data_IF_900699087521
#
_entry.id   IF_900699087521
#
_cell.length_a   1.000
_cell.length_b   1.000
_cell.length_c   1.000
_cell.angle_alpha   90.00
_cell.angle_beta   90.00
_cell.angle_gamma   90.00
#
_symmetry.space_group_name_H-M   'P 1'
#
loop_
_entity.id
_entity.type
_entity.pdbx_description
1 polymer ?
#
# COMPACT_ATOMS: atom_id res chain seq x y z
N UNK A 1 -20.90 14.95 13.76
CA UNK A 1 -21.13 14.65 12.47
C UNK A 1 -20.07 13.59 12.37
N UNK A 2 -20.71 12.63 11.95
CA UNK A 2 -20.05 10.94 11.76
C UNK A 2 -19.12 11.13 11.02
N UNK A 3 -18.21 10.51 11.55
CA UNK A 3 -16.44 10.41 10.60
C UNK A 3 -16.60 9.49 9.61
N UNK A 4 -17.80 9.36 9.03
CA UNK A 4 -18.16 8.07 8.02
C UNK A 4 -18.02 9.15 6.64
N UNK A 5 -17.87 10.76 6.27
CA UNK A 5 -18.11 11.11 4.98
C UNK A 5 -16.28 12.43 4.88
N UNK A 6 -15.40 11.76 5.36
CA UNK A 6 -14.21 12.54 5.42
C UNK A 6 -13.93 12.56 4.25
N UNK A 7 -13.76 13.63 3.09
CA UNK A 7 -13.20 13.98 1.90
C UNK A 7 -12.41 14.73 1.75
N UNK A 8 -10.93 13.49 1.40
CA UNK A 8 -9.95 14.27 1.18
C UNK A 8 -9.80 16.06 0.36
N UNK A 9 -9.16 17.25 0.94
CA UNK A 9 -9.10 18.33 -0.08
C UNK A 9 -7.82 18.46 -0.47
N UNK A 10 -7.58 18.22 -1.32
CA UNK A 10 -6.53 18.91 -2.30
C UNK A 10 -6.64 20.36 -3.03
N UNK A 11 -5.66 21.19 -2.62
CA UNK A 11 -5.41 22.59 -3.28
C UNK A 11 -4.32 22.02 -4.36
N UNK A 12 -4.69 22.88 -5.63
CA UNK A 12 -3.77 22.62 -6.47
C UNK A 12 -3.23 23.94 -7.42
N UNK A 13 -2.54 24.48 -7.92
CA UNK A 13 -2.23 25.49 -9.26
C UNK A 13 -2.68 25.24 -10.29
N UNK A 14 -4.10 25.74 -10.64
CA UNK A 14 -4.38 25.65 -11.66
C UNK A 14 -3.66 25.35 -13.33
N UNK A 15 -2.77 26.17 -13.28
CA UNK A 15 -1.54 26.13 -14.30
C UNK A 15 -0.70 25.26 -14.51
N UNK A 16 -0.62 24.76 -13.33
CA UNK A 16 1.19 23.94 -13.14
C UNK A 16 0.74 22.69 -12.58
N UNK A 17 -0.21 22.23 -11.91
CA UNK A 17 -0.47 20.86 -11.60
C UNK A 17 -0.52 19.72 -12.80
N UNK A 18 -0.94 19.66 -13.89
CA UNK A 18 -1.03 18.99 -15.20
C UNK A 18 0.79 18.20 -15.96
N UNK A 19 1.34 19.73 -15.30
CA UNK A 19 3.17 19.31 -15.53
C UNK A 19 3.60 18.21 -14.34
N UNK A 20 3.15 17.80 -13.52
CA UNK A 20 3.42 17.14 -11.86
C UNK A 20 2.89 15.53 -12.31
N UNK A 21 1.77 15.87 -12.39
CA UNK A 21 1.14 14.72 -12.44
C UNK A 21 0.17 14.25 -13.65
N UNK A 22 0.55 13.10 -14.67
CA UNK A 22 -0.61 12.88 -15.53
C UNK A 22 -1.99 12.51 -15.07
N UNK A 23 -2.58 13.76 -14.49
CA UNK A 23 -4.14 13.42 -14.47
C UNK A 23 -4.85 12.92 -15.80
N UNK A 24 -4.86 11.79 -15.89
CA UNK A 24 -6.21 11.37 -16.50
C UNK A 24 -7.36 11.91 -16.71
N UNK A 25 -8.44 12.50 -17.57
CA UNK A 25 -9.34 12.55 -17.10
C UNK A 25 -10.11 11.76 -17.63
N UNK A 26 -11.26 10.91 -17.03
CA UNK A 26 -12.50 10.00 -17.13
C UNK A 26 -13.57 10.94 -17.72
N UNK A 27 -13.60 11.84 -17.22
CA UNK A 27 -15.34 13.09 -17.96
C UNK A 27 -14.49 14.68 -17.44
N UNK A 28 -15.56 15.68 -18.40
CA UNK A 28 -15.50 16.65 -18.06
C UNK A 28 -14.14 17.53 -19.09
N UNK A 29 -13.47 18.35 -17.65
CA UNK A 29 -11.83 19.19 -18.52
C UNK A 29 -11.44 19.08 -16.88
N UNK A 30 -9.85 19.69 -17.09
CA UNK A 30 -8.98 19.93 -15.94
C UNK A 30 -9.28 21.26 -15.30
N UNK A 31 -9.03 21.74 -14.23
CA UNK A 31 -9.21 23.02 -13.46
C UNK A 31 -8.19 24.09 -14.74
N UNK A 32 -9.18 25.28 -14.94
CA UNK A 32 -8.17 26.42 -15.63
C UNK A 32 -8.18 27.98 -14.57
N UNK A 33 -6.56 27.91 -14.93
CA UNK A 33 -6.17 29.71 -14.70
C UNK A 33 -7.71 30.77 -15.07
N UNK A 34 -8.13 31.35 -13.60
CA UNK A 34 -8.86 32.01 -14.22
C UNK A 34 -10.79 31.45 -13.36
N UNK A 35 -10.75 30.29 -14.01
CA UNK A 35 -11.91 29.82 -13.12
C UNK A 35 -12.97 30.77 -11.77
N UNK A 36 -13.88 31.59 -12.30
CA UNK A 36 -14.30 32.42 -11.62
C UNK A 36 -15.31 31.26 -10.86
N UNK A 37 -15.98 31.17 -10.22
CA UNK A 37 -16.52 30.21 -9.19
C UNK A 37 -16.23 29.01 -9.09
N UNK A 38 -16.14 28.94 -7.56
CA UNK A 38 -15.73 27.08 -6.66
C UNK A 38 -15.59 26.26 -7.55
N UNK A 39 -14.76 25.70 -8.30
CA UNK A 39 -14.18 24.18 -9.10
C UNK A 39 -13.93 23.34 -8.62
N UNK A 40 -14.84 22.24 -8.61
CA UNK A 40 -13.71 21.18 -8.34
C UNK A 40 -13.67 19.56 -9.18
N UNK A 41 -12.22 19.30 -9.40
CA UNK A 41 -12.51 18.22 -10.17
C UNK A 41 -12.07 17.41 -9.15
N UNK A 42 -12.60 15.98 -9.43
CA UNK A 42 -13.17 14.83 -8.78
C UNK A 42 -12.09 13.69 -8.97
N UNK A 43 -11.68 12.81 -8.17
CA UNK A 43 -11.23 11.52 -7.95
C UNK A 43 -12.09 10.71 -8.54
N UNK A 44 -11.54 9.41 -9.67
CA UNK A 44 -13.12 8.75 -9.80
C UNK A 44 -13.79 8.02 -8.71
N UNK A 45 -12.43 7.23 -7.74
CA UNK A 45 -13.29 6.89 -6.21
C UNK A 45 -14.37 7.51 -5.60
N UNK A 46 -14.23 8.74 -5.67
CA UNK A 46 -14.94 10.06 -4.43
C UNK A 46 -15.98 10.22 -5.56
N UNK A 47 -16.08 10.11 -6.91
CA UNK A 47 -17.12 10.52 -7.72
C UNK A 47 -17.90 9.48 -7.70
N UNK A 48 -17.80 8.28 -7.85
CA UNK A 48 -18.41 6.96 -7.89
C UNK A 48 -18.76 7.20 -6.19
N UNK A 49 -18.45 7.31 -5.28
CA UNK A 49 -18.93 7.38 -4.26
C UNK A 49 -20.36 8.38 -3.70
N UNK A 50 -20.36 9.41 -4.08
CA UNK A 50 -21.11 10.38 -4.33
C UNK A 50 -21.81 10.20 -5.83
N UNK A 51 -22.14 9.35 -6.68
CA UNK A 51 -22.75 9.36 -7.96
C UNK A 51 -22.51 10.73 -8.56
N UNK A 52 -21.68 11.32 -8.57
CA UNK A 52 -21.27 12.84 -9.50
C UNK A 52 -20.43 12.79 -10.16
N UNK A 53 -21.02 13.38 -11.59
CA UNK A 53 -19.86 13.51 -13.04
C UNK A 53 -19.99 14.88 -12.87
N UNK A 54 -19.22 14.62 -14.42
CA UNK A 54 -18.81 16.29 -14.88
C UNK A 54 -20.52 17.26 -14.67
N UNK A 55 -20.15 18.05 -14.47
CA UNK A 55 -21.13 19.33 -14.31
C UNK A 55 -22.27 19.49 -13.03
N UNK A 56 -22.45 18.36 -12.02
CA UNK A 56 -22.82 18.18 -10.95
C UNK A 56 -21.82 19.05 -10.07
N UNK A 57 -22.88 19.20 -8.75
CA UNK A 57 -22.47 20.15 -8.05
C UNK A 57 -21.79 19.38 -6.23
N UNK A 58 -20.71 19.49 -6.25
CA UNK A 58 -20.42 18.87 -4.91
C UNK A 58 -20.51 19.99 -3.58
N UNK A 59 -21.01 18.99 -2.10
CA UNK A 59 -20.69 19.74 -0.99
C UNK A 59 -19.33 19.60 -0.35
N UNK A 60 -18.82 20.78 -0.46
CA UNK A 60 -17.57 20.13 0.56
C UNK A 60 -17.47 21.52 1.61
N UNK A 61 -17.18 20.74 2.88
CA UNK A 61 -17.37 21.52 4.48
C UNK A 61 -18.74 22.41 4.08
N UNK A 62 -19.61 21.97 3.75
CA UNK A 62 -20.72 23.55 3.64
C UNK A 62 -20.81 24.26 2.42
N UNK A 63 -19.53 24.12 1.87
CA UNK A 63 -19.96 24.99 0.27
C UNK A 63 -20.42 23.85 -1.32
N UNK A 64 -20.26 24.71 -1.81
CA UNK A 64 -21.26 24.48 -3.30
C UNK A 64 -20.07 24.35 -4.23
N UNK A 65 -19.67 23.61 -4.70
CA UNK A 65 -18.51 23.71 -5.39
C UNK A 65 -18.71 22.70 -6.83
N UNK A 66 -18.74 23.76 -8.13
CA UNK A 66 -19.19 23.27 -9.45
C UNK A 66 -18.01 21.85 -10.45
N UNK A 67 -18.33 20.48 -10.36
CA UNK A 67 -17.70 19.61 -10.59
C UNK A 67 -17.53 20.16 -11.79
N UNK A 68 -16.50 20.04 -12.32
CA UNK A 68 -15.54 20.76 -13.72
C UNK A 68 -15.17 19.08 -14.39
N UNK A 69 -15.03 18.15 -13.80
CA UNK A 69 -14.34 16.81 -14.18
C UNK A 69 -13.77 15.84 -13.12
N UNK A 70 -13.92 14.84 -13.79
CA UNK A 70 -13.44 13.59 -12.71
C UNK A 70 -12.48 13.00 -13.38
N UNK A 71 -11.18 12.88 -12.61
CA UNK A 71 -9.98 11.92 -12.98
C UNK A 71 -9.54 11.12 -12.67
N UNK A 72 -8.53 9.91 -12.82
CA UNK A 72 -7.56 9.06 -12.81
C UNK A 72 -6.21 9.12 -12.24
N UNK A 73 -5.78 9.19 -11.38
CA UNK A 73 -4.23 8.79 -10.90
C UNK A 73 -3.45 7.61 -10.56
N UNK A 74 -4.67 6.41 -10.02
CA UNK A 74 -4.24 5.25 -9.51
C UNK A 74 -3.54 5.43 -8.33
N UNK A 75 -3.34 6.53 -6.95
CA UNK A 75 -3.36 6.76 -5.37
C UNK A 75 -4.44 7.35 -4.95
N UNK A 76 -4.08 7.28 -3.98
CA UNK A 76 -4.98 8.25 -2.99
C UNK A 76 -6.05 9.19 -3.26
N UNK A 77 -5.45 10.31 -4.63
CA UNK A 77 -5.99 11.22 -4.86
C UNK A 77 -7.39 10.96 -5.18
N UNK A 78 -7.26 9.18 -5.67
CA UNK A 78 -8.56 9.24 -6.66
C UNK A 78 -10.00 8.88 -5.83
N UNK A 79 -9.55 9.49 -4.33
CA UNK A 79 -10.72 9.40 -3.47
C UNK A 79 -10.81 10.95 -2.73
N UNK A 80 -10.05 11.39 -3.87
CA UNK A 80 -9.78 13.58 -3.48
C UNK A 80 -11.01 14.40 -4.35
N UNK A 81 -10.87 15.45 -3.53
CA UNK A 81 -11.84 16.57 -4.25
C UNK A 81 -10.46 17.64 -4.54
N UNK A 82 -9.82 18.16 -5.96
CA UNK A 82 -9.14 18.44 -6.32
C UNK A 82 -9.53 20.31 -6.40
N UNK A 83 -8.97 21.14 -5.90
CA UNK A 83 -9.64 22.28 -6.24
C UNK A 83 -8.59 23.88 -6.26
N UNK A 84 -8.72 24.91 -6.82
CA UNK A 84 -7.93 25.57 -7.07
C UNK A 84 -6.86 25.99 -5.17
N UNK A 85 -5.76 26.09 -5.75
CA UNK A 85 -5.75 26.64 -4.42
C UNK A 85 -5.94 27.07 -3.17
N UNK A 86 -6.41 28.40 -3.92
CA UNK A 86 -6.74 29.76 -3.03
C UNK A 86 -8.56 29.35 -2.82
N UNK A 87 -8.84 28.75 -3.41
CA UNK A 87 -10.38 27.67 -2.97
C UNK A 87 -9.98 27.07 -2.19
N UNK A 88 -9.02 25.91 -2.00
CA UNK A 88 -8.71 24.99 -0.90
C UNK A 88 -8.48 25.48 0.27
N UNK A 89 -7.26 26.86 0.18
CA UNK A 89 -6.87 27.41 1.31
C UNK A 89 -8.26 28.61 1.90
N UNK A 90 -9.16 29.35 1.36
CA UNK A 90 -9.93 29.68 1.73
C UNK A 90 -11.58 29.10 2.56
N UNK A 91 -10.90 27.43 1.91
CA UNK A 91 -12.36 26.20 2.33
C UNK A 91 -11.73 25.82 3.48
N UNK A 92 -10.53 25.58 4.02
CA UNK A 92 -9.47 24.72 5.10
C UNK A 92 -9.35 26.11 5.97
N UNK A 93 -9.32 27.50 5.85
CA UNK A 93 -8.71 28.77 6.27
C UNK A 93 -7.38 28.60 6.86
N UNK A 94 -6.16 28.25 5.76
CA UNK A 94 -4.94 28.11 5.62
C UNK A 94 -4.21 29.18 5.49
N UNK A 95 -5.56 30.50 5.54
CA UNK A 95 -4.55 32.35 4.44
C UNK A 95 -3.79 31.75 3.45
N UNK A 96 -2.64 32.44 3.45
CA UNK A 96 -1.53 32.27 2.13
C UNK A 96 -0.12 30.59 2.07
N UNK A 97 -0.77 30.10 3.85
CA UNK A 97 0.37 29.16 3.81
C UNK A 97 -0.06 27.71 2.75
N UNK A 98 0.62 27.04 2.73
CA UNK A 98 0.91 25.81 1.97
C UNK A 98 1.55 24.94 2.56
N UNK A 99 1.04 23.20 1.92
CA UNK A 99 1.52 22.53 2.93
C UNK A 99 2.43 21.67 2.31
N UNK A 100 2.51 21.63 0.78
CA UNK A 100 3.89 21.40 0.30
C UNK A 100 4.21 21.70 -1.21
N UNK A 101 5.71 22.37 -1.44
CA UNK A 101 5.78 22.69 -2.76
C UNK A 101 6.25 21.47 -3.56
N UNK A 102 5.70 20.90 -4.55
CA UNK A 102 6.45 20.27 -5.40
C UNK A 102 6.75 20.93 -6.72
N UNK A 103 8.39 20.11 -7.28
CA UNK A 103 9.40 20.85 -8.16
C UNK A 103 9.49 19.57 -8.87
N UNK A 104 9.33 19.41 -10.47
CA UNK A 104 9.53 18.57 -11.01
C UNK A 104 11.01 18.30 -11.33
N UNK A 105 11.24 17.06 -11.70
CA UNK A 105 13.08 16.54 -11.81
C UNK A 105 13.03 16.94 -12.86
N UNK A 106 14.67 17.59 -12.79
CA UNK A 106 15.82 18.11 -13.39
C UNK A 106 16.05 19.26 -13.57
N UNK A 107 15.57 20.30 -12.68
CA UNK A 107 15.36 21.28 -11.60
C UNK A 107 16.92 21.98 -11.36
N UNK A 108 17.58 22.76 -10.82
CA UNK A 108 18.93 22.60 -9.97
C UNK A 108 18.73 22.28 -8.47
N UNK A 109 17.55 21.44 -8.00
CA UNK A 109 17.23 20.99 -6.98
C UNK A 109 17.68 19.72 -6.94
N UNK A 110 18.41 19.07 -6.08
CA UNK A 110 18.46 17.89 -5.90
C UNK A 110 18.24 17.12 -3.68
N UNK A 111 17.68 16.02 -4.39
CA UNK A 111 17.48 15.54 -3.27
C UNK A 111 18.93 15.65 -2.11
N UNK A 112 18.51 16.18 -0.69
CA UNK A 112 19.05 16.04 0.38
C UNK A 112 19.79 17.90 0.43
N UNK A 113 19.11 18.66 -0.58
CA UNK A 113 19.52 19.87 -0.94
C UNK A 113 18.77 21.00 0.23
N UNK A 114 19.20 21.99 0.96
CA UNK A 114 18.89 22.58 2.26
C UNK A 114 18.66 23.88 1.77
N UNK A 115 17.53 24.63 1.68
CA UNK A 115 16.97 26.10 0.88
C UNK A 115 17.16 26.74 1.99
N UNK A 116 17.36 28.34 1.81
CA UNK A 116 16.93 29.08 3.00
C UNK A 116 15.33 29.11 3.65
N UNK A 117 15.76 28.98 5.10
CA UNK A 117 14.65 28.50 5.99
C UNK A 117 14.58 27.85 6.65
N UNK A 118 15.35 26.50 6.31
CA UNK A 118 15.33 25.20 6.82
C UNK A 118 14.62 23.95 5.88
N UNK A 119 14.28 24.26 5.08
CA UNK A 119 13.61 23.56 4.11
C UNK A 119 14.49 22.74 3.66
N UNK A 120 14.20 21.70 4.01
CA UNK A 120 14.40 20.15 3.05
C UNK A 120 13.99 19.61 1.71
N UNK A 121 15.31 19.55 0.62
CA UNK A 121 14.45 19.17 -0.50
C UNK A 121 14.66 17.83 -0.27
N UNK A 122 13.25 17.04 -0.56
CA UNK A 122 13.17 15.18 -0.49
C UNK A 122 12.53 15.06 -1.83
N UNK A 123 13.21 13.59 -2.57
CA UNK A 123 12.40 13.66 -3.87
C UNK A 123 11.04 13.27 -3.07
N UNK A 124 10.06 13.21 -4.01
CA UNK A 124 8.67 12.96 -3.85
C UNK A 124 8.42 11.17 -4.12
N UNK A 125 8.09 10.63 -2.94
CA UNK A 125 7.86 9.34 -2.59
C UNK A 125 9.07 8.86 -1.84
N UNK A 126 10.61 9.15 -1.47
CA UNK A 126 11.51 9.53 -0.20
C UNK A 126 10.65 10.36 0.48
N UNK A 127 9.46 10.20 0.85
CA UNK A 127 9.41 10.55 2.24
C UNK A 127 10.62 9.90 2.91
N UNK A 128 11.17 10.92 3.57
CA UNK A 128 12.16 10.39 5.27
C UNK A 128 11.96 9.53 6.04
N UNK A 129 10.71 9.10 5.83
CA UNK A 129 10.17 8.36 6.96
C UNK A 129 10.62 6.28 6.37
N UNK A 130 10.50 6.51 4.42
CA UNK A 130 11.10 4.74 4.48
C UNK A 130 11.84 4.33 4.85
N UNK A 131 13.17 5.33 5.18
CA UNK A 131 14.40 4.55 5.36
C UNK A 131 14.13 4.70 6.89
N UNK A 132 13.25 5.10 7.89
CA UNK A 132 13.22 5.54 8.77
C UNK A 132 12.31 4.32 9.38
N UNK A 133 11.39 3.45 8.65
CA UNK A 133 10.53 2.59 9.23
C UNK A 133 11.22 1.14 8.63
N UNK A 134 12.46 1.17 7.81
CA UNK A 134 13.20 0.11 7.05
C UNK A 134 14.07 -0.88 8.27
N UNK A 135 14.29 -0.44 9.13
CA UNK A 135 14.95 -0.98 10.72
C UNK A 135 13.33 -1.76 11.15
N UNK A 136 12.55 -1.28 11.58
CA UNK A 136 11.21 -2.57 11.67
C UNK A 136 10.60 -2.86 10.53
N UNK A 137 10.50 -2.43 9.64
CA UNK A 137 9.90 -3.85 8.39
C UNK A 137 11.33 -4.46 8.43
N UNK A 138 12.75 -4.74 8.56
CA UNK A 138 13.53 -5.64 8.88
C UNK A 138 13.83 -6.24 9.99
N UNK A 139 13.14 -6.01 11.38
CA UNK A 139 12.94 -6.98 12.58
C UNK A 139 11.80 -7.96 12.51
N UNK A 140 10.66 -7.18 11.32
CA UNK A 140 9.43 -8.14 11.54
C UNK A 140 9.95 -9.35 10.50
N UNK A 141 10.21 -8.82 8.97
CA UNK A 141 10.99 -9.99 8.51
C UNK A 141 11.74 -10.74 9.12
N UNK A 142 12.89 -10.46 10.21
CA UNK A 142 13.55 -11.50 10.90
C UNK A 142 12.92 -12.09 11.47
N UNK A 143 11.98 -11.27 12.29
CA UNK A 143 10.73 -11.98 13.43
C UNK A 143 10.18 -13.22 12.90
N UNK A 144 9.53 -13.01 11.30
CA UNK A 144 8.95 -14.02 10.35
C UNK A 144 9.86 -15.02 10.11
N UNK A 145 10.93 -14.59 9.90
CA UNK A 145 12.10 -15.50 9.67
C UNK A 145 12.83 -16.72 10.73
N UNK A 146 12.98 -16.17 11.89
CA UNK A 146 12.74 -17.15 13.30
C UNK A 146 11.97 -17.49 13.10
N UNK A 147 10.50 -17.37 13.70
CA UNK A 147 9.39 -17.95 13.51
C UNK A 147 9.08 -19.39 12.63
N UNK A 148 9.68 -19.02 11.60
CA UNK A 148 9.72 -20.32 10.81
C UNK A 148 10.57 -21.26 10.73
N UNK A 149 12.04 -20.69 11.18
CA UNK A 149 12.66 -21.98 11.66
C UNK A 149 12.39 -22.42 13.03
N UNK A 150 12.09 -22.09 13.75
CA UNK A 150 11.33 -22.30 15.03
C UNK A 150 10.71 -23.88 14.21
N UNK A 151 9.42 -23.39 14.10
CA UNK A 151 8.73 -24.27 13.04
C UNK A 151 9.20 -25.55 12.53
N UNK A 152 10.14 -25.22 11.33
CA UNK A 152 10.80 -26.47 11.20
C UNK A 152 11.78 -27.25 12.54
N UNK A 153 11.96 -26.34 13.36
CA UNK A 153 13.05 -27.30 14.69
C UNK A 153 11.87 -28.07 15.14
N UNK A 154 10.77 -27.67 15.73
CA UNK A 154 9.89 -28.33 16.42
C UNK A 154 8.79 -29.42 15.39
N UNK A 155 9.48 -29.20 14.12
CA UNK A 155 8.92 -30.51 13.61
C UNK A 155 10.02 -31.63 13.20
N UNK A 156 11.29 -30.80 13.31
CA UNK A 156 12.30 -32.24 13.08
C UNK A 156 12.60 -32.65 14.40
N UNK A 157 12.01 -32.34 15.67
CA UNK A 157 12.11 -32.53 17.40
C UNK A 157 10.45 -33.88 17.14
N UNK A 158 9.64 -33.25 16.60
CA UNK A 158 8.63 -34.04 16.63
C UNK A 158 8.36 -35.60 16.03
N UNK A 159 9.32 -35.12 14.90
CA UNK A 159 9.55 -36.51 13.73
C UNK A 159 10.70 -37.19 14.66
N UNK A 160 12.05 -36.82 14.84
CA UNK A 160 12.53 -37.70 15.48
C UNK A 160 11.89 -38.89 16.67
N UNK A 161 11.89 -38.03 17.74
CA UNK A 161 10.39 -38.20 18.64
C UNK A 161 9.45 -39.60 18.11
N UNK A 162 9.04 -39.40 17.32
CA UNK A 162 7.76 -40.55 16.54
C UNK A 162 8.19 -41.48 16.13
N UNK A 163 9.66 -41.49 15.41
CA UNK A 163 10.54 -42.55 15.23
C UNK A 163 11.39 -43.13 16.35
N UNK A 164 11.83 -42.71 17.31
CA UNK A 164 12.62 -43.10 18.33
C UNK A 164 11.36 -44.04 19.12
N UNK A 165 9.91 -43.63 19.00
CA UNK A 165 8.98 -44.48 19.77
C UNK A 165 8.71 -45.51 19.26
N UNK A 166 8.54 -45.57 17.46
CA UNK A 166 8.68 -46.53 16.62
C UNK A 166 9.53 -47.71 16.74
N UNK A 167 10.31 -47.54 17.40
CA UNK A 167 11.80 -48.01 16.79
C UNK A 167 11.69 -49.78 17.27
N UNK A 168 10.74 -50.32 18.00
CA UNK A 168 10.44 -51.52 18.40
C UNK A 168 9.75 -51.87 17.40
N UNK A 169 8.47 -51.20 16.93
CA UNK A 169 7.68 -51.51 16.05
C UNK A 169 8.73 -51.96 14.44
N UNK A 170 9.92 -51.25 14.56
CA UNK A 170 10.39 -51.27 13.33
C UNK A 170 11.52 -52.76 13.89
N UNK A 171 11.66 -52.93 14.77
CA UNK A 171 12.51 -54.31 14.92
C UNK A 171 11.48 -55.37 15.06
N UNK A 172 10.42 -55.62 15.25
CA UNK A 172 9.85 -56.32 14.84
C UNK A 172 9.35 -56.94 13.16
N UNK A 173 9.02 -55.66 12.61
CA UNK A 173 9.39 -55.60 10.92
C UNK A 173 10.08 -56.49 10.44
N UNK A 174 11.46 -56.49 10.95
CA UNK A 174 12.49 -56.62 10.59
C UNK A 174 12.56 -58.56 10.93
N UNK A 175 11.94 -58.52 11.81
CA UNK A 175 12.14 -60.31 12.08
C UNK A 175 11.07 -60.99 11.46
N UNK A 176 9.75 -60.39 10.76
CA UNK A 176 8.96 -60.55 9.67
C UNK A 176 9.21 -60.48 8.53
N UNK A 177 11.17 -60.19 8.32
CA UNK A 177 11.32 -60.03 6.79
C UNK A 177 11.57 -58.64 5.98
N UNK A 178 10.84 -57.75 6.70
CA UNK A 178 10.96 -56.43 5.73
C UNK A 178 11.89 -55.89 5.51
N UNK A 179 12.85 -55.55 4.16
CA UNK A 179 13.73 -55.21 4.11
C UNK A 179 13.97 -53.29 4.35
N UNK A 180 15.55 -52.87 5.02
CA UNK A 180 15.93 -51.74 5.47
C UNK A 180 14.84 -51.05 4.49
N UNK A 181 15.09 -50.97 3.08
CA UNK A 181 14.71 -49.56 2.01
C UNK A 181 13.05 -49.60 2.49
N UNK A 182 12.05 -50.11 2.36
CA UNK A 182 10.91 -50.03 2.36
C UNK A 182 10.32 -48.71 3.67
N UNK A 183 11.26 -49.07 4.85
CA UNK A 183 10.57 -48.49 6.20
C UNK A 183 11.68 -46.86 5.54
N UNK A 184 12.59 -46.93 4.90
CA UNK A 184 13.34 -45.38 4.53
C UNK A 184 12.05 -44.84 3.31
N UNK A 185 11.61 -45.63 2.50
CA UNK A 185 10.46 -45.01 1.35
C UNK A 185 9.35 -44.45 1.79
N UNK A 186 8.97 -45.35 2.95
CA UNK A 186 8.05 -44.75 3.96
C UNK A 186 8.10 -43.45 4.47
N UNK A 187 9.01 -42.75 5.20
CA UNK A 187 9.42 -41.84 5.80
C UNK A 187 9.81 -40.85 4.69
N UNK A 188 10.54 -41.56 3.70
CA UNK A 188 10.47 -40.24 2.34
C UNK A 188 8.82 -39.39 1.88
N UNK A 189 7.80 -40.70 1.64
CA UNK A 189 6.45 -40.38 1.54
C UNK A 189 6.28 -40.01 2.53
N UNK A 190 6.00 -39.95 3.79
CA UNK A 190 5.13 -39.03 4.91
C UNK A 190 6.35 -37.72 4.49
N UNK A 191 7.39 -37.38 4.35
CA UNK A 191 8.02 -35.90 4.26
C UNK A 191 7.75 -35.34 3.70
N UNK A 192 7.83 -36.08 2.42
CA UNK A 192 7.36 -35.42 0.92
C UNK A 192 5.75 -35.13 0.74
N UNK A 193 4.20 -36.11 1.58
CA UNK A 193 3.39 -35.27 1.54
C UNK A 193 3.23 -34.34 2.43
N UNK A 194 3.94 -33.87 3.88
CA UNK A 194 4.13 -32.93 4.66
C UNK A 194 4.67 -31.97 3.84
N UNK A 195 5.84 -31.88 3.15
CA UNK A 195 6.20 -30.99 2.94
C UNK A 195 5.01 -30.14 1.60
N UNK A 196 4.71 -31.21 0.60
CA UNK A 196 3.53 -30.67 -0.67
C UNK A 196 2.66 -30.24 0.70
N UNK A 197 1.53 -30.57 2.07
CA UNK A 197 0.64 -29.89 2.33
C UNK A 197 0.74 -28.59 2.67
N UNK A 198 2.69 -28.38 3.23
CA UNK A 198 2.53 -27.02 3.88
C UNK A 198 2.75 -25.83 2.87
N UNK A 199 3.54 -26.54 2.02
CA UNK A 199 3.43 -25.25 0.58
C UNK A 199 2.10 -25.06 -0.09
N UNK A 200 1.19 -26.01 -0.13
CA UNK A 200 0.05 -25.43 -0.66
C UNK A 200 -1.17 -24.72 0.24
N UNK A 201 -1.09 -24.83 1.79
CA UNK A 201 -1.66 -24.28 2.50
C UNK A 201 -0.86 -22.70 2.70
N UNK A 202 0.34 -22.97 2.42
CA UNK A 202 1.60 -21.01 2.64
C UNK A 202 0.93 -20.81 1.34
N UNK A 203 0.81 -21.15 -0.12
CA UNK A 203 0.25 -20.49 -0.88
C UNK A 203 -1.45 -20.13 -0.92
N UNK A 204 -2.38 -20.83 -0.30
CA UNK A 204 -3.43 -20.16 -0.38
C UNK A 204 -3.48 -19.56 0.68
N UNK A 205 -2.83 -19.69 1.68
CA UNK A 205 -2.65 -18.24 2.29
C UNK A 205 -2.28 -17.11 2.39
N UNK A 206 -1.27 -16.84 1.26
CA UNK A 206 -0.93 -16.04 0.77
C UNK A 206 -1.43 -15.03 -0.34
N UNK A 207 -2.43 -15.85 -0.75
CA UNK A 207 -3.39 -15.03 -1.98
C UNK A 207 -4.81 -14.38 -1.16
N UNK A 208 -5.10 -14.41 0.25
CA UNK A 208 -5.73 -14.12 0.76
C UNK A 208 -5.33 -12.46 1.79
#
# INVERSE_FOLDING_TARGET
TSGSDATLIAGVDPARYQALDPYRLVSGRHLRSGDTGRTALLGVALADRFGLTAGDTVRLRGRDFAVVGVFELGTYLDDAAVLPLADAQALLGWGDDVSLFVIGVGGSLADGDTMAGGLLVAARGDIALVDEWQPLIALLEASVRLLALGAVAVMAVALWRLAWLHRVDLGVLRLLGFRRHMVAAYLAVQSALLVLAAATVGLLGARW
#
